data_IF_435189118830
#
_entry.id   IF_435189118830
#
_cell.length_a   1.000
_cell.length_b   1.000
_cell.length_c   1.000
_cell.angle_alpha   90.00
_cell.angle_beta   90.00
_cell.angle_gamma   90.00
#
_symmetry.space_group_name_H-M   'P 1'
#
loop_
_entity.id
_entity.type
_entity.pdbx_description
1 polymer ?
#
# COMPACT_ATOMS: atom_id res chain seq x y z
N UNK A 1 7.86 4.93 -16.89
CA UNK A 1 6.60 5.47 -16.41
C UNK A 1 7.12 6.20 -14.99
N UNK A 2 6.90 7.14 -14.59
CA UNK A 2 6.74 7.82 -13.88
C UNK A 2 6.38 7.33 -12.13
N UNK A 3 6.68 6.75 -11.13
CA UNK A 3 5.64 6.56 -10.31
C UNK A 3 6.06 7.64 -8.97
N UNK A 4 4.73 8.01 -8.24
CA UNK A 4 5.11 8.46 -6.74
C UNK A 4 4.73 7.45 -6.37
N UNK A 5 4.74 7.03 -4.48
CA UNK A 5 4.31 6.23 -3.98
C UNK A 5 4.36 6.93 -2.88
N UNK A 6 3.27 6.79 -2.04
CA UNK A 6 2.80 6.81 -0.25
C UNK A 6 2.08 5.79 0.11
N UNK A 7 2.58 5.85 1.71
CA UNK A 7 1.85 4.70 2.28
C UNK A 7 1.55 5.50 3.97
N UNK A 8 0.36 5.55 4.47
CA UNK A 8 0.01 5.40 6.04
C UNK A 8 0.30 6.86 6.33
N UNK A 9 -1.33 7.29 5.40
CA UNK A 9 -1.40 8.79 5.63
C UNK A 9 -2.31 9.33 6.90
N UNK A 10 -2.65 8.22 6.89
CA UNK A 10 -3.84 7.87 8.76
C UNK A 10 -4.46 9.78 8.69
N UNK A 11 -5.13 10.06 7.65
CA UNK A 11 -5.55 10.90 7.60
C UNK A 11 -5.00 12.22 6.92
N UNK A 12 -4.16 12.28 7.43
CA UNK A 12 -3.26 13.45 7.04
C UNK A 12 -2.87 13.89 5.44
N UNK A 13 -3.27 13.42 4.51
CA UNK A 13 -2.97 13.17 3.24
C UNK A 13 -3.03 14.55 3.00
N UNK A 14 -3.70 15.52 3.29
CA UNK A 14 -3.48 16.86 2.85
C UNK A 14 -2.38 17.51 3.04
N UNK A 15 -1.83 17.31 4.02
CA UNK A 15 -0.36 18.10 4.45
C UNK A 15 0.76 17.56 3.65
N UNK A 16 0.64 16.38 2.43
CA UNK A 16 1.65 15.86 1.71
C UNK A 16 1.57 16.36 0.32
N UNK A 17 2.85 17.16 -0.17
CA UNK A 17 3.46 17.69 -1.12
C UNK A 17 3.63 16.35 -1.98
N UNK A 18 3.02 16.37 -3.45
CA UNK A 18 3.09 15.06 -4.29
C UNK A 18 3.87 15.85 -5.20
N UNK A 19 4.95 14.80 -5.96
CA UNK A 19 5.83 15.48 -7.09
C UNK A 19 4.87 15.17 -8.42
N UNK A 20 5.08 15.82 -9.36
CA UNK A 20 4.40 15.31 -10.56
C UNK A 20 4.93 13.57 -10.98
N UNK A 21 4.02 12.68 -11.71
CA UNK A 21 4.06 11.64 -12.19
C UNK A 21 3.31 11.25 -13.24
N UNK A 22 3.39 9.89 -13.19
CA UNK A 22 2.68 9.27 -14.04
C UNK A 22 1.23 8.61 -13.51
N UNK A 23 2.12 7.37 -12.60
CA UNK A 23 0.79 7.35 -11.49
C UNK A 23 1.60 7.26 -9.83
N UNK A 24 0.54 7.58 -9.34
CA UNK A 24 0.04 7.43 -8.47
C UNK A 24 -0.44 6.57 -7.11
N UNK A 25 0.60 5.76 -6.25
CA UNK A 25 0.39 4.52 -5.60
C UNK A 25 0.61 5.24 -4.15
N UNK A 26 -0.87 4.58 -3.34
CA UNK A 26 -0.77 4.32 -2.31
C UNK A 26 -1.29 2.99 -1.63
N UNK A 27 -0.10 3.03 -0.60
CA UNK A 27 -0.02 1.64 0.16
C UNK A 27 -0.09 1.20 1.44
N UNK A 28 -1.51 1.97 1.23
CA UNK A 28 -2.71 1.42 2.47
C UNK A 28 -2.82 2.33 4.03
N UNK A 29 -3.62 1.89 4.96
CA UNK A 29 -3.76 3.15 5.69
C UNK A 29 -3.86 4.61 5.34
N UNK A 30 -4.77 4.61 4.68
CA UNK A 30 -5.59 5.84 4.42
C UNK A 30 -6.36 6.60 5.57
N UNK A 31 -7.10 5.63 6.31
CA UNK A 31 -7.65 6.17 7.34
C UNK A 31 -6.88 6.12 8.69
N UNK A 32 -7.23 6.88 9.90
CA UNK A 32 -6.77 6.42 11.44
C UNK A 32 -7.58 5.54 12.17
N UNK A 33 -9.18 6.01 11.73
CA UNK A 33 -9.97 5.20 12.69
C UNK A 33 -10.87 4.10 12.08
N UNK A 34 -10.54 3.68 10.76
CA UNK A 34 -11.30 3.26 9.58
C UNK A 34 -12.75 3.77 9.67
N UNK A 35 -12.89 4.69 9.63
CA UNK A 35 -14.28 5.50 9.24
C UNK A 35 -14.74 5.81 8.36
N UNK A 36 -16.36 5.36 7.87
CA UNK A 36 -16.60 5.92 6.11
C UNK A 36 -16.38 7.52 5.62
N UNK A 37 -16.37 8.09 6.96
CA UNK A 37 -16.43 9.80 6.15
C UNK A 37 -14.80 9.89 6.18
N UNK A 38 -13.51 9.33 7.21
CA UNK A 38 -12.27 9.20 6.69
C UNK A 38 -12.05 8.87 5.13
N UNK A 39 -12.58 7.85 5.02
CA UNK A 39 -12.49 7.23 3.21
C UNK A 39 -13.36 7.86 2.19
N UNK A 40 -14.33 8.90 2.77
CA UNK A 40 -14.97 9.76 1.39
C UNK A 40 -13.74 10.68 1.49
N UNK A 41 -13.14 11.69 2.73
CA UNK A 41 -12.07 12.86 2.83
C UNK A 41 -10.82 12.43 1.71
N UNK A 42 -10.34 11.05 1.97
CA UNK A 42 -8.97 10.32 1.13
C UNK A 42 -9.74 10.11 -0.50
N UNK A 43 -10.60 9.91 -0.58
CA UNK A 43 -10.88 9.59 -1.99
C UNK A 43 -11.09 11.23 -2.81
N UNK A 44 -12.07 11.70 -2.21
CA UNK A 44 -11.85 13.64 -2.40
C UNK A 44 -10.90 13.98 -2.80
N UNK A 45 -9.81 13.88 -1.77
CA UNK A 45 -8.24 14.38 -2.14
C UNK A 45 -7.47 14.05 -3.21
N UNK A 46 -7.75 12.16 -2.94
CA UNK A 46 -7.04 11.32 -3.64
C UNK A 46 -7.27 11.97 -5.76
N UNK A 47 -8.97 11.95 -5.93
CA UNK A 47 -9.45 12.79 -7.15
C UNK A 47 -9.01 13.77 -8.00
N UNK A 48 -8.61 14.40 -7.07
CA UNK A 48 -8.33 15.87 -6.96
C UNK A 48 -6.87 15.83 -7.46
N UNK A 49 -6.22 14.92 -7.75
CA UNK A 49 -4.71 14.70 -7.77
C UNK A 49 -4.76 14.71 -9.33
N UNK A 50 -3.43 15.73 -9.94
CA UNK A 50 -3.92 15.57 -11.31
C UNK A 50 -2.91 14.29 -12.51
N UNK A 51 -2.30 13.40 -11.11
CA UNK A 51 -1.31 12.29 -12.26
C UNK A 51 -2.52 11.54 -12.97
N UNK A 52 -1.80 10.96 -13.39
CA UNK A 52 -3.13 10.62 -14.63
C UNK A 52 -3.98 8.86 -14.06
N UNK A 53 -2.37 8.17 -13.68
CA UNK A 53 -3.29 6.55 -13.08
C UNK A 53 -3.18 7.06 -11.42
N UNK A 54 -4.27 6.62 -10.82
CA UNK A 54 -4.31 6.19 -9.20
C UNK A 54 -4.85 5.19 -8.77
N UNK A 55 -3.67 4.83 -7.97
CA UNK A 55 -4.33 3.62 -7.28
C UNK A 55 -3.87 3.31 -5.90
N UNK A 56 -4.80 2.68 -5.48
CA UNK A 56 -4.56 2.48 -4.37
C UNK A 56 -4.84 0.90 -3.36
N UNK A 57 -4.14 1.09 -2.31
CA UNK A 57 -5.01 -0.16 -1.20
C UNK A 57 -5.19 0.06 -0.46
N UNK A 58 -6.12 -0.51 0.61
CA UNK A 58 -5.84 -0.63 2.19
C UNK A 58 -5.01 -0.67 2.73
N UNK A 59 -4.93 -1.09 4.06
CA UNK A 59 -4.44 -1.37 5.13
C UNK A 59 -5.07 -1.62 6.52
N UNK A 60 -4.30 -1.66 7.38
CA UNK A 60 -4.77 -2.26 8.76
C UNK A 60 -6.32 -1.57 9.31
N UNK A 61 -5.56 -0.05 8.96
CA UNK A 61 -6.54 1.10 9.77
C UNK A 61 -7.89 0.98 8.93
N UNK A 62 -7.99 0.49 7.97
CA UNK A 62 -9.08 0.99 6.60
C UNK A 62 -10.54 -0.64 7.03
N UNK A 63 -10.43 -0.22 8.27
CA UNK A 63 -12.03 -1.01 8.61
C UNK A 63 -13.13 -0.93 7.95
N UNK A 64 -13.65 0.09 7.69
CA UNK A 64 -15.17 0.35 6.67
C UNK A 64 -14.66 -0.21 5.39
N UNK A 65 -13.02 -0.11 4.79
CA UNK A 65 -13.03 -0.48 3.27
C UNK A 65 -13.39 -1.99 3.25
N UNK A 66 -12.70 -2.88 4.61
CA UNK A 66 -13.37 -4.60 4.90
C UNK A 66 -14.50 -4.83 4.95
N UNK A 67 -15.32 -3.72 5.97
CA UNK A 67 -16.54 -4.41 6.15
C UNK A 67 -17.66 -3.71 5.38
N UNK A 68 -17.45 -2.93 4.26
CA UNK A 68 -18.43 -2.05 3.29
C UNK A 68 -18.71 -3.14 2.20
N UNK A 69 -19.71 -3.53 1.72
CA UNK A 69 -20.02 -4.33 0.56
C UNK A 69 -19.63 -3.82 -0.55
N UNK A 70 -19.03 -4.80 -1.23
CA UNK A 70 -19.18 -4.24 -2.75
C UNK A 70 -19.20 -3.38 -3.86
N UNK A 71 -21.10 -3.84 -3.92
CA UNK A 71 -21.75 -2.59 -4.34
C UNK A 71 -21.88 -1.14 -3.61
N UNK A 72 -21.55 -0.85 -2.27
CA UNK A 72 -21.14 -0.22 -1.77
C UNK A 72 -19.70 0.78 -2.10
N UNK A 73 -18.47 0.26 -1.99
CA UNK A 73 -17.11 0.65 -2.38
C UNK A 73 -17.37 1.07 -3.72
N UNK A 74 -18.34 0.26 -4.51
CA UNK A 74 -17.84 0.44 -6.05
C UNK A 74 -18.67 2.04 -6.09
N UNK A 75 -19.72 2.12 -5.71
CA UNK A 75 -20.22 3.89 -5.43
C UNK A 75 -19.85 4.72 -5.00
N UNK A 76 -19.08 4.56 -3.89
CA UNK A 76 -18.15 5.45 -3.29
C UNK A 76 -16.85 5.79 -4.18
N UNK A 77 -15.94 4.77 -4.23
CA UNK A 77 -14.90 5.18 -5.23
C UNK A 77 -15.08 6.01 -6.62
N UNK A 78 -14.74 7.06 -6.70
CA UNK A 78 -14.78 7.72 -8.09
C UNK A 78 -14.15 7.29 -9.38
N UNK A 79 -14.66 7.49 -10.38
CA UNK A 79 -14.23 7.29 -11.68
C UNK A 79 -12.62 7.31 -11.88
N UNK A 80 -11.87 6.72 -12.40
CA UNK A 80 -10.38 7.37 -12.58
C UNK A 80 -9.62 7.13 -11.66
N UNK A 81 -10.32 6.20 -10.37
CA UNK A 81 -9.15 5.79 -9.05
C UNK A 81 -9.34 4.04 -9.06
N UNK A 82 -8.46 3.40 -9.37
CA UNK A 82 -8.96 1.90 -9.21
C UNK A 82 -7.95 1.84 -7.74
N UNK A 83 -8.59 1.18 -7.13
CA UNK A 83 -8.86 0.05 -6.08
C UNK A 83 -8.17 -1.31 -5.86
N UNK A 84 -7.42 -1.41 -5.19
CA UNK A 84 -6.96 -3.19 -5.56
C UNK A 84 -7.02 -3.92 -4.41
N UNK A 85 -7.96 -5.58 -4.19
CA UNK A 85 -8.01 -5.82 -2.74
C UNK A 85 -7.98 -7.33 -3.48
N UNK A 86 -6.73 -7.98 -3.66
CA UNK A 86 -5.80 -9.60 -3.88
C UNK A 86 -6.28 -9.40 -5.46
N UNK A 87 -6.32 -8.32 -6.38
CA UNK A 87 -6.30 -8.02 -7.29
C UNK A 87 -5.69 -7.43 -8.35
N UNK A 88 -5.61 -7.54 -9.92
CA UNK A 88 -4.31 -6.44 -10.11
C UNK A 88 -5.04 -6.38 -11.42
N UNK A 89 -4.36 -4.79 -12.06
CA UNK A 89 -5.05 -4.18 -13.29
C UNK A 89 -3.11 -4.31 -13.85
N UNK A 90 -3.74 -4.45 -15.26
CA UNK A 90 -2.43 -3.87 -16.36
C UNK A 90 -2.71 -2.36 -16.91
N UNK A 91 -1.92 -1.54 -16.66
CA UNK A 91 -1.52 -0.51 -17.05
C UNK A 91 -0.07 -0.13 -18.08
N UNK A 92 -0.67 -0.43 -19.72
CA UNK A 92 0.40 0.86 -20.15
C UNK A 92 1.32 -0.71 -20.81
N UNK A 93 0.86 -1.87 -20.24
CA UNK A 93 1.60 -3.65 -20.15
C UNK A 93 2.41 -3.30 -18.85
N UNK A 94 2.04 -2.69 -18.04
CA UNK A 94 2.29 -2.86 -16.71
C UNK A 94 1.18 -3.38 -15.96
N UNK A 95 1.54 -5.20 -14.96
CA UNK A 95 1.00 -5.26 -14.42
C UNK A 95 1.00 -5.12 -13.06
N UNK A 96 -0.27 -4.53 -12.73
CA UNK A 96 0.11 -4.19 -11.02
C UNK A 96 -0.97 -4.88 -9.89
N UNK A 97 0.06 -5.45 -9.06
CA UNK A 97 -0.99 -6.15 -8.25
C UNK A 97 -1.29 -5.66 -6.88
N UNK A 98 -2.40 -5.39 -6.01
CA UNK A 98 -2.52 -5.01 -5.16
C UNK A 98 -3.36 -5.47 -3.77
N UNK A 99 -2.66 -5.49 -2.95
CA UNK A 99 -2.95 -6.42 -1.45
C UNK A 99 -3.36 -5.62 -0.51
N UNK A 100 -4.60 -5.91 0.63
CA UNK A 100 -3.88 -4.80 1.61
C UNK A 100 -3.64 -5.64 2.95
N UNK A 101 -3.41 -7.25 2.81
CA UNK A 101 -3.42 -8.03 3.66
C UNK A 101 -2.41 -7.79 4.40
N UNK A 102 -2.26 -8.20 5.89
CA UNK A 102 -1.05 -8.68 6.51
C UNK A 102 -1.20 -9.27 7.71
N UNK A 103 -0.13 -9.66 8.23
CA UNK A 103 -0.08 -10.65 9.20
C UNK A 103 -0.80 -10.31 10.50
N UNK A 104 -1.58 -11.24 11.32
CA UNK A 104 -2.77 -10.88 11.98
C UNK A 104 -1.72 -10.54 13.32
N UNK A 105 -2.94 -9.15 13.77
CA UNK A 105 -2.34 -7.82 14.83
C UNK A 105 -3.36 -7.67 15.32
N UNK A 106 -3.83 -7.35 16.69
CA UNK A 106 -4.81 -7.10 17.31
C UNK A 106 -6.45 -7.05 16.89
N UNK A 107 -6.56 -7.87 15.91
CA UNK A 107 -7.99 -7.57 15.51
C UNK A 107 -8.29 -6.43 14.23
N UNK A 108 -7.22 -6.28 13.84
CA UNK A 108 -7.08 -4.86 12.84
C UNK A 108 -7.96 -5.41 11.92
N UNK A 109 -8.26 -4.73 10.84
CA UNK A 109 -8.67 -5.02 8.86
C UNK A 109 -7.66 -5.53 8.65
N UNK A 110 -7.84 -6.96 7.20
CA UNK A 110 -7.21 -6.94 6.79
C UNK A 110 -6.38 -8.12 6.72
N UNK A 111 -6.62 -8.70 8.48
CA UNK A 111 -5.59 -9.87 8.95
C UNK A 111 -5.98 -10.65 8.14
N UNK A 112 -4.69 -11.57 8.23
CA UNK A 112 -4.50 -13.20 8.05
C UNK A 112 -3.56 -13.70 8.93
N UNK A 113 -4.02 -15.01 9.87
CA UNK A 113 -3.31 -15.68 10.31
C UNK A 113 -1.85 -16.19 9.56
N UNK A 114 -0.44 -16.06 9.86
CA UNK A 114 0.48 -16.57 9.30
C UNK A 114 0.32 -17.68 9.15
N UNK A 115 1.41 -18.65 8.47
CA UNK A 115 1.32 -19.84 7.70
C UNK A 115 1.00 -20.10 6.87
N UNK A 116 -0.32 -20.87 7.21
CA UNK A 116 -0.86 -21.95 5.63
C UNK A 116 -2.15 -20.56 5.40
N UNK A 117 -2.72 -20.00 6.33
CA UNK A 117 -3.51 -19.53 5.94
C UNK A 117 -3.20 -17.84 4.79
N UNK A 118 -2.64 -16.91 5.35
CA UNK A 118 -1.72 -16.26 4.98
C UNK A 118 -1.25 -16.81 3.45
N UNK A 119 -0.34 -17.16 3.15
CA UNK A 119 0.70 -18.40 2.40
C UNK A 119 -0.82 -18.21 1.22
N UNK A 120 -2.16 -18.93 1.35
CA UNK A 120 -2.71 -19.04 0.27
C UNK A 120 -3.12 -18.11 -0.46
N UNK A 121 -3.08 -16.79 0.44
CA UNK A 121 -3.48 -15.50 -0.57
C UNK A 121 -2.34 -15.15 -1.27
N UNK A 122 -0.89 -15.33 -0.90
CA UNK A 122 0.02 -14.82 -1.83
C UNK A 122 0.72 -15.71 -2.73
N UNK A 123 0.27 -17.31 -2.66
CA UNK A 123 0.28 -18.37 -3.68
C UNK A 123 -0.58 -17.56 -5.29
N UNK A 124 -1.28 -16.76 -4.79
CA UNK A 124 -2.38 -16.50 -5.81
C UNK A 124 -1.77 -15.30 -6.86
N UNK A 125 -0.70 -14.47 -6.11
CA UNK A 125 -0.31 -13.09 -7.11
C UNK A 125 0.56 -13.74 -8.04
N UNK A 126 0.42 -13.47 -9.71
CA UNK A 126 0.93 -14.06 -10.71
C UNK A 126 2.10 -13.79 -11.02
N UNK A 127 3.22 -14.55 -11.84
CA UNK A 127 4.66 -14.69 -11.76
C UNK A 127 5.12 -13.41 -12.76
N UNK A 128 4.13 -12.84 -13.49
CA UNK A 128 4.41 -11.92 -14.16
C UNK A 128 3.91 -10.40 -13.64
N UNK A 129 3.97 -10.36 -12.64
CA UNK A 129 3.42 -8.69 -11.89
C UNK A 129 4.80 -8.41 -11.68
N UNK A 130 4.56 -6.84 -11.94
CA UNK A 130 5.97 -5.91 -12.50
C UNK A 130 6.05 -5.40 -11.05
N UNK A 131 4.56 -4.69 -10.66
CA UNK A 131 4.42 -4.04 -9.55
C UNK A 131 3.79 -4.58 -8.74
N UNK A 132 4.38 -4.90 -7.42
CA UNK A 132 3.15 -5.32 -6.16
C UNK A 132 3.38 -4.26 -5.29
N UNK A 133 1.80 -4.25 -4.63
CA UNK A 133 1.40 -3.61 -3.82
C UNK A 133 1.36 -4.21 -2.50
N UNK A 134 1.92 -4.20 -1.64
CA UNK A 134 1.24 -4.80 0.38
C UNK A 134 1.22 -3.74 0.84
N UNK A 135 0.01 -4.25 2.02
CA UNK A 135 0.38 -3.08 3.17
C UNK A 135 1.48 -3.47 4.19
N UNK A 136 1.77 -4.39 4.29
CA UNK A 136 2.36 -5.25 5.10
C UNK A 136 4.08 -5.59 4.30
N UNK A 137 5.53 -4.97 4.93
CA UNK A 137 6.54 -5.46 4.61
C UNK A 137 6.91 -7.32 4.17
N UNK A 138 7.32 -7.48 3.58
CA UNK A 138 8.24 -8.89 3.21
C UNK A 138 9.35 -8.76 4.70
N UNK A 139 9.53 -10.13 5.56
CA UNK A 139 10.29 -10.42 6.57
C UNK A 139 11.26 -9.92 6.06
N UNK A 140 12.88 -9.08 7.13
CA UNK A 140 13.90 -9.11 6.75
C UNK A 140 13.78 -7.80 6.24
N UNK A 141 12.91 -6.87 5.20
CA UNK A 141 13.08 -6.33 4.04
C UNK A 141 12.57 -4.28 4.73
N UNK A 142 13.07 -4.09 5.29
CA UNK A 142 12.65 -2.70 6.17
C UNK A 142 11.50 -2.70 6.44
N UNK A 143 11.18 -3.79 7.77
CA UNK A 143 10.04 -4.43 8.83
C UNK A 143 10.11 -4.24 9.81
N UNK A 144 10.98 -3.33 10.42
CA UNK A 144 11.69 -3.80 12.16
C UNK A 144 11.05 -4.84 12.68
N UNK A 145 10.83 -6.38 12.55
CA UNK A 145 10.83 -7.16 12.35
C UNK A 145 9.33 -7.82 12.43
N UNK A 146 8.59 -6.87 12.16
CA UNK A 146 7.18 -7.20 11.91
C UNK A 146 6.49 -7.65 10.93
N UNK A 147 7.61 -8.23 9.72
CA UNK A 147 7.48 -8.54 7.92
C UNK A 147 7.22 -9.76 8.15
N UNK A 148 6.56 -10.11 7.06
CA UNK A 148 5.55 -11.51 6.55
C UNK A 148 6.49 -12.58 5.74
N UNK A 149 7.19 -13.11 5.88
CA UNK A 149 8.31 -14.79 5.84
C UNK A 149 7.22 -15.07 4.09
N UNK A 150 5.95 -15.33 4.62
CA UNK A 150 5.45 -16.00 3.32
C UNK A 150 5.35 -15.13 2.33
N UNK A 151 5.22 -14.02 2.22
CA UNK A 151 4.99 -13.22 1.15
C UNK A 151 6.48 -12.87 0.61
N UNK A 152 7.61 -12.49 1.72
CA UNK A 152 9.14 -12.84 1.28
C UNK A 152 9.69 -13.97 0.41
N UNK A 153 8.74 -14.84 0.79
CA UNK A 153 9.25 -16.38 0.02
C UNK A 153 8.30 -16.34 -2.05
N UNK A 154 7.49 -15.58 -1.71
CA UNK A 154 6.31 -15.10 -2.76
C UNK A 154 7.13 -14.31 -3.82
N UNK A 155 7.57 -13.48 -3.11
CA UNK A 155 8.13 -11.80 -3.79
C UNK A 155 9.80 -12.65 -4.30
N UNK A 156 10.42 -13.51 -3.85
CA UNK A 156 11.42 -14.28 -4.04
C UNK A 156 11.27 -15.22 -5.31
N UNK A 157 9.94 -15.70 -5.62
CA UNK A 157 9.69 -16.49 -6.64
C UNK A 157 9.25 -15.61 -8.37
N UNK A 158 8.59 -14.57 -7.84
CA UNK A 158 8.12 -13.55 -8.87
C UNK A 158 8.98 -12.49 -9.07
N UNK A 159 10.01 -11.97 -8.24
CA UNK A 159 10.91 -10.59 -8.44
C UNK A 159 10.35 -9.62 -9.26
N UNK A 160 9.43 -9.13 -8.71
CA UNK A 160 8.85 -8.08 -9.41
C UNK A 160 9.87 -6.84 -9.36
N UNK A 161 9.40 -5.87 -10.26
CA UNK A 161 10.35 -4.95 -10.61
C UNK A 161 10.52 -3.99 -9.37
N UNK A 162 9.16 -3.87 -8.80
CA UNK A 162 9.09 -2.52 -7.42
C UNK A 162 8.10 -3.20 -6.64
N UNK A 163 8.23 -3.81 -5.36
CA UNK A 163 7.85 -3.70 -4.12
C UNK A 163 7.07 -2.61 -3.28
N UNK A 164 6.44 -2.19 -3.44
CA UNK A 164 5.99 -0.91 -2.61
C UNK A 164 5.00 -1.17 -1.57
N UNK A 165 5.16 -1.00 -0.11
CA UNK A 165 4.25 -1.34 1.17
C UNK A 165 4.88 0.34 2.22
N UNK A 166 3.84 0.12 3.15
CA UNK A 166 4.07 0.70 4.26
C UNK A 166 3.82 0.09 5.89
N UNK A 167 2.86 0.33 6.06
CA UNK A 167 2.54 0.00 8.04
C UNK A 167 3.79 0.00 8.79
N UNK A 168 5.42 -0.12 8.56
CA UNK A 168 6.08 0.18 9.59
C UNK A 168 6.48 1.38 9.33
N UNK A 169 6.36 2.19 9.91
CA UNK A 169 6.53 3.73 10.03
C UNK A 169 7.66 3.99 10.14
N UNK A 170 8.92 3.40 10.59
CA UNK A 170 10.06 4.11 11.40
C UNK A 170 11.11 3.52 10.89
N UNK A 171 10.78 2.45 9.42
CA UNK A 171 11.74 2.05 8.75
C UNK A 171 11.79 2.38 6.86
N UNK A 172 10.71 3.44 6.64
CA UNK A 172 10.32 4.42 5.76
C UNK A 172 12.23 4.17 5.08
N UNK A 173 12.20 3.71 3.89
CA UNK A 173 13.10 3.74 2.75
C UNK A 173 13.04 3.18 1.27
N UNK A 174 13.89 2.98 0.74
CA UNK A 174 14.06 2.41 -0.74
C UNK A 174 15.90 1.04 -0.31
N UNK A 175 15.41 -0.21 -0.72
CA UNK A 175 16.55 -1.12 -0.88
C UNK A 175 16.04 -1.69 -1.89
N UNK A 176 17.26 -2.10 -2.40
CA UNK A 176 17.36 -3.22 -3.94
C UNK A 176 18.03 -4.62 -3.38
N UNK A 177 17.08 -5.48 -3.57
CA UNK A 177 17.66 -6.82 -3.27
C UNK A 177 17.15 -7.72 -4.45
N UNK A 178 18.18 -8.46 -5.12
CA UNK A 178 18.33 -9.14 -6.46
C UNK A 178 17.59 -8.33 -7.42
N UNK A 179 16.42 -8.26 -8.22
CA UNK A 179 16.01 -7.50 -8.91
C UNK A 179 14.60 -6.75 -8.67
N UNK A 180 14.83 -6.93 -7.74
CA UNK A 180 13.59 -6.04 -6.56
C UNK A 180 13.96 -5.09 -6.20
N UNK A 181 13.21 -3.54 -6.62
CA UNK A 181 13.07 -2.70 -5.74
C UNK A 181 12.34 -2.63 -4.76
N UNK A 182 12.27 -2.63 -3.61
CA UNK A 182 11.84 -2.68 -1.70
C UNK A 182 11.84 -1.06 -1.80
N UNK A 183 10.35 -0.93 -1.58
CA UNK A 183 10.02 1.07 -1.16
C UNK A 183 8.81 0.38 0.45
N UNK A 184 9.71 0.82 1.45
CA UNK A 184 8.30 1.48 2.57
C UNK A 184 8.51 2.91 2.53
N UNK A 185 7.66 3.08 2.17
CA UNK A 185 6.37 4.19 1.40
C UNK A 185 6.00 5.35 3.05
N UNK A 186 5.47 4.72 3.79
CA UNK A 186 5.25 5.10 5.03
C UNK A 186 5.54 6.95 5.20
N UNK A 187 4.90 7.88 5.33
CA UNK A 187 5.08 8.66 5.43
C UNK A 187 4.71 9.53 6.59
N UNK A 188 4.21 8.95 7.36
CA UNK A 188 4.14 9.62 9.13
C UNK A 188 4.91 8.68 9.84
N UNK A 189 5.13 9.30 10.96
CA UNK A 189 5.58 8.79 12.34
C UNK A 189 4.49 9.39 13.35
N UNK A 190 4.47 8.26 14.46
CA UNK A 190 4.08 8.62 15.97
C UNK A 190 4.78 8.84 16.71
N UNK A 191 4.27 10.19 17.36
CA UNK A 191 5.01 11.37 18.25
C UNK A 191 5.41 10.42 19.67
N UNK A 192 4.23 10.04 20.02
CA UNK A 192 4.13 9.50 21.27
C UNK A 192 3.26 7.89 20.94
N UNK A 193 3.79 6.58 21.48
CA UNK A 193 3.73 5.58 21.32
C UNK A 193 1.67 5.65 21.98
N UNK A 194 1.38 6.41 23.24
CA UNK A 194 0.30 6.36 24.02
C UNK A 194 -0.74 7.94 23.46
N UNK A 195 -0.55 8.59 22.03
CA UNK A 195 -0.91 9.66 21.78
C UNK A 195 -1.64 9.58 20.75
N UNK A 196 -1.98 8.47 20.18
CA UNK A 196 -2.74 8.25 18.50
C UNK A 196 -2.73 9.54 17.23
N UNK A 197 -1.50 10.34 18.02
CA UNK A 197 -1.03 11.53 17.11
C UNK A 197 -0.22 10.80 15.54
N UNK A 198 -0.42 11.02 14.97
CA UNK A 198 0.46 10.80 13.94
C UNK A 198 1.30 12.26 13.48
N UNK A 199 2.36 11.82 13.02
CA UNK A 199 2.92 13.77 12.09
C UNK A 199 3.93 13.46 10.70
N UNK A 200 3.45 13.76 9.76
CA UNK A 200 4.47 13.73 8.85
C UNK A 200 5.50 14.02 8.67
N UNK A 201 6.31 13.11 8.38
CA UNK A 201 8.25 13.10 8.30
C UNK A 201 8.84 12.76 7.48
N UNK A 202 7.92 11.68 6.54
CA UNK A 202 8.24 11.16 5.21
C UNK A 202 8.04 11.91 3.70
N UNK A 203 8.26 11.67 3.15
CA UNK A 203 7.99 12.39 1.79
C UNK A 203 7.63 11.42 0.77
N UNK A 204 6.54 11.41 -0.40
CA UNK A 204 6.33 10.83 -1.54
C UNK A 204 7.90 10.32 -2.43
N UNK A 205 7.63 8.73 -2.39
CA UNK A 205 9.01 8.40 -2.84
C UNK A 205 8.64 8.24 -4.82
N UNK A 206 9.42 9.24 -5.34
CA UNK A 206 9.58 9.42 -6.67
C UNK A 206 10.38 8.47 -7.18
N UNK A 207 10.21 7.97 -8.69
CA UNK A 207 11.17 6.47 -9.14
C UNK A 207 10.70 6.66 -10.38
N UNK A 208 11.50 6.42 -11.65
CA UNK A 208 11.06 5.95 -13.22
C UNK A 208 11.46 4.52 -12.77
N UNK A 209 10.34 3.34 -13.85
CA UNK A 209 10.26 2.57 -13.42
C UNK A 209 11.27 1.93 -14.76
N UNK A 210 11.41 2.67 -15.98
CA UNK A 210 12.52 2.30 -16.83
C UNK A 210 13.90 2.18 -16.22
N UNK A 211 13.99 2.65 -15.34
CA UNK A 211 15.84 2.42 -14.60
C UNK A 211 15.82 1.67 -13.43
N UNK A 212 15.11 1.16 -13.59
CA UNK A 212 14.98 -0.34 -12.56
C UNK A 212 14.87 -1.24 -12.84
#
# INVERSE_FOLDING_TARGET
MDLTIIADTHGLHDEIKLSPGTMLIHAGDITEFGTEEEVINFLQWFAKQTIKYKIFIAGNHDLFLEECTIGKRKKLIPNGIIYLQNSSVEIEGIKVLGSPVTPYFLGMAFNARRGADIKKIWNKIPIETNILITHGPPKGILDNDFGCEEILQRVNIIQPKVHCFGHVHETNGIVNVNRTKFINAAVVNSLEPMAQRYKIVGKAVCLNLEKV
#
